data_IF_287597789364
#
_entry.id   IF_287597789364
#
_cell.length_a   1.000
_cell.length_b   1.000
_cell.length_c   1.000
_cell.angle_alpha   90.00
_cell.angle_beta   90.00
_cell.angle_gamma   90.00
#
_symmetry.space_group_name_H-M   'P 1'
#
loop_
_entity.id
_entity.type
_entity.pdbx_description
1 polymer ?
#
# COMPACT_ATOMS: atom_id res chain seq x y z
N UNK A 1 -23.19 5.63 8.14
CA UNK A 1 -22.11 5.80 7.14
C UNK A 1 -21.44 5.24 6.39
N UNK A 2 -21.62 4.99 4.70
CA UNK A 2 -21.18 3.83 4.02
C UNK A 2 -20.15 3.81 4.63
N UNK A 3 -18.81 2.57 4.59
CA UNK A 3 -17.18 2.30 4.60
C UNK A 3 -16.70 3.01 3.28
N UNK A 4 -15.24 3.49 3.12
CA UNK A 4 -14.86 4.06 2.19
C UNK A 4 -14.90 2.81 1.39
N UNK A 5 -14.91 3.25 -0.21
CA UNK A 5 -15.08 1.78 -1.29
C UNK A 5 -13.42 1.40 -1.58
N UNK A 6 -13.19 0.32 -2.06
CA UNK A 6 -11.96 0.03 -2.59
C UNK A 6 -11.53 0.65 -3.48
N UNK A 7 -12.58 0.82 -4.39
CA UNK A 7 -12.32 1.47 -6.00
C UNK A 7 -11.83 3.16 -5.93
N UNK A 8 -12.10 3.94 -5.29
CA UNK A 8 -11.36 5.11 -4.39
C UNK A 8 -9.98 5.21 -4.32
N UNK A 9 -9.43 4.17 -3.74
CA UNK A 9 -7.97 3.68 -3.41
C UNK A 9 -6.83 3.09 -4.59
N UNK A 10 -7.76 2.68 -5.62
CA UNK A 10 -7.12 2.02 -6.90
C UNK A 10 -7.05 3.29 -7.91
N UNK A 11 -8.08 3.88 -7.78
CA UNK A 11 -7.77 5.19 -9.20
C UNK A 11 -6.72 6.57 -8.73
N UNK A 12 -5.92 6.28 -7.22
CA UNK A 12 -5.05 7.00 -7.44
C UNK A 12 -3.59 6.45 -8.05
N UNK A 13 -2.82 7.81 -8.27
CA UNK A 13 -1.41 7.33 -8.44
C UNK A 13 -0.72 7.25 -7.34
N UNK A 14 0.61 6.38 -7.58
CA UNK A 14 1.21 6.17 -6.52
C UNK A 14 1.73 7.08 -5.42
N UNK A 15 2.00 8.02 -5.91
CA UNK A 15 2.71 9.61 -5.00
C UNK A 15 1.70 10.00 -4.37
N UNK A 16 0.21 9.71 -5.17
CA UNK A 16 -0.92 9.75 -3.91
C UNK A 16 -1.56 8.67 -3.03
N UNK A 17 -1.06 7.54 -3.63
CA UNK A 17 -1.19 7.02 -2.17
C UNK A 17 -0.64 6.75 -0.81
N UNK A 18 1.14 7.22 -1.30
CA UNK A 18 1.74 7.39 -0.02
C UNK A 18 1.49 8.80 0.84
N UNK A 19 0.95 9.86 -0.16
CA UNK A 19 0.53 11.13 0.55
C UNK A 19 -0.83 10.70 1.39
N UNK A 20 -1.70 10.26 1.00
CA UNK A 20 -2.79 9.73 1.58
C UNK A 20 -2.27 8.68 2.99
N UNK A 21 -1.64 8.03 3.07
CA UNK A 21 -1.11 6.96 3.92
C UNK A 21 -0.74 7.66 5.18
N UNK A 22 -0.04 9.19 4.39
CA UNK A 22 0.51 9.92 5.89
C UNK A 22 -0.84 10.95 6.43
N UNK A 23 -1.73 11.27 5.54
CA UNK A 23 -2.60 11.76 6.37
C UNK A 23 -3.61 10.93 7.59
N UNK A 24 -3.82 10.08 6.69
CA UNK A 24 -4.46 9.07 7.66
C UNK A 24 -3.92 8.70 8.34
N UNK A 25 -2.59 8.51 8.74
CA UNK A 25 -1.92 8.37 9.95
C UNK A 25 -1.83 9.61 11.05
N UNK A 26 -2.05 10.87 10.40
CA UNK A 26 -1.83 12.16 11.00
C UNK A 26 -3.41 11.89 11.63
N UNK A 27 -4.54 12.15 10.93
CA UNK A 27 -5.91 11.94 11.85
C UNK A 27 -5.89 11.41 12.83
N UNK A 28 -5.48 9.40 12.70
CA UNK A 28 -5.84 8.43 13.62
C UNK A 28 -4.94 8.72 14.53
N UNK A 29 -3.66 10.01 14.32
CA UNK A 29 -3.12 10.31 16.08
C UNK A 29 -3.86 11.44 16.68
N UNK A 30 -4.41 12.24 15.55
CA UNK A 30 -5.28 13.07 16.50
C UNK A 30 -5.88 13.06 16.76
N UNK A 31 -7.32 11.76 16.33
CA UNK A 31 -8.18 11.15 16.91
C UNK A 31 -8.07 10.34 18.32
N UNK A 32 -6.68 9.40 18.78
CA UNK A 32 -6.30 9.41 19.56
C UNK A 32 -5.69 10.07 20.80
N UNK A 33 -5.63 11.11 20.51
CA UNK A 33 -5.00 12.45 21.22
C UNK A 33 -6.76 12.93 21.42
N UNK A 34 -7.56 13.05 21.15
CA UNK A 34 -9.13 13.53 21.17
C UNK A 34 -9.60 12.36 22.23
N UNK A 35 -9.22 10.96 21.90
CA UNK A 35 -9.65 9.99 22.79
C UNK A 35 -9.08 10.17 23.98
N UNK A 36 -7.76 10.67 24.14
CA UNK A 36 -7.30 10.64 25.29
C UNK A 36 -7.47 12.11 26.28
N UNK A 37 -7.88 12.79 25.65
CA UNK A 37 -8.85 14.22 26.50
C UNK A 37 -10.01 13.91 26.66
N UNK A 38 -10.60 12.91 26.07
CA UNK A 38 -12.02 12.64 26.54
C UNK A 38 -13.06 13.61 25.38
N UNK A 39 -12.74 14.10 24.96
CA UNK A 39 -13.26 14.63 23.68
C UNK A 39 -13.75 14.57 22.44
N UNK A 40 -13.90 13.31 22.35
CA UNK A 40 -13.91 12.55 21.31
C UNK A 40 -15.69 12.33 21.04
N UNK A 41 -16.08 12.62 19.79
CA UNK A 41 -17.34 13.13 19.23
C UNK A 41 -17.94 11.87 18.78
N UNK A 42 -17.29 11.28 18.05
CA UNK A 42 -17.03 10.45 16.10
C UNK A 42 -16.42 9.25 16.89
N UNK A 43 -16.97 8.38 17.41
CA UNK A 43 -16.02 6.96 18.08
C UNK A 43 -15.56 6.40 16.29
N UNK A 44 -16.87 6.21 15.73
CA UNK A 44 -17.07 5.50 14.47
C UNK A 44 -15.57 5.49 12.76
N UNK A 45 -15.28 6.77 13.56
CA UNK A 45 -13.99 7.40 12.78
C UNK A 45 -12.93 6.85 12.59
N UNK A 46 -12.68 6.24 13.92
CA UNK A 46 -11.67 5.43 13.84
C UNK A 46 -11.59 3.82 13.22
N UNK A 47 -12.98 3.40 12.71
CA UNK A 47 -13.10 2.02 12.20
C UNK A 47 -13.02 3.00 10.69
N UNK A 48 -13.09 3.83 10.26
CA UNK A 48 -13.44 4.39 8.73
C UNK A 48 -11.73 4.57 8.57
N UNK A 49 -10.96 5.35 9.18
CA UNK A 49 -9.65 5.56 9.12
C UNK A 49 -8.63 4.62 9.04
N UNK A 50 -9.08 3.44 10.05
CA UNK A 50 -8.50 2.38 10.05
C UNK A 50 -8.68 1.46 8.38
N UNK A 51 -9.41 1.14 8.51
CA UNK A 51 -10.26 0.64 7.08
C UNK A 51 -9.77 1.26 5.47
N UNK A 52 -9.37 2.70 5.89
CA UNK A 52 -8.89 3.18 4.67
C UNK A 52 -7.24 3.06 4.75
N UNK A 53 -6.71 3.47 5.72
CA UNK A 53 -5.14 3.25 6.08
C UNK A 53 -4.80 1.36 5.34
N UNK A 54 -5.91 0.52 5.79
CA UNK A 54 -5.27 -0.96 4.97
C UNK A 54 -5.88 -0.79 3.52
N UNK A 55 -6.96 -0.51 2.89
CA UNK A 55 -6.87 -0.63 1.88
C UNK A 55 -5.99 0.55 1.27
N UNK A 56 -5.09 1.21 1.46
CA UNK A 56 -4.10 1.84 0.61
C UNK A 56 -2.85 1.39 0.77
N UNK A 57 -2.49 0.61 1.73
CA UNK A 57 -1.16 -0.15 1.84
C UNK A 57 -1.72 -1.69 1.12
N UNK A 58 -2.59 -2.19 1.14
CA UNK A 58 -2.80 -3.10 -0.13
C UNK A 58 -2.82 -3.09 -1.65
N UNK A 59 -3.15 -1.69 -1.83
CA UNK A 59 -2.82 -1.06 -3.22
C UNK A 59 -1.11 -1.28 -3.26
N UNK A 60 -0.73 -0.67 -2.23
CA UNK A 60 0.51 -0.42 -2.58
C UNK A 60 1.81 -1.98 -2.81
N UNK A 61 0.85 -2.73 -1.65
CA UNK A 61 1.73 -3.86 -1.29
C UNK A 61 1.05 -4.48 -3.00
N UNK A 62 -0.15 -4.37 -3.59
CA UNK A 62 -0.52 -5.46 -5.17
C UNK A 62 0.86 -4.75 -6.42
N UNK A 63 0.98 -3.53 -6.19
CA UNK A 63 1.80 -3.14 -6.93
C UNK A 63 3.33 -2.89 -7.12
N UNK A 64 3.78 -3.45 -5.88
CA UNK A 64 5.15 -3.76 -5.44
C UNK A 64 5.05 -5.07 -6.10
N UNK A 65 4.22 -6.21 -5.68
CA UNK A 65 4.14 -7.62 -6.13
C UNK A 65 4.38 -7.96 -7.54
N UNK A 66 3.58 -6.55 -8.25
CA UNK A 66 4.07 -6.66 -9.86
C UNK A 66 5.19 -6.15 -9.97
N UNK A 67 5.73 -5.43 -9.38
CA UNK A 67 7.41 -4.70 -9.85
C UNK A 67 8.25 -5.67 -9.40
N UNK A 68 7.83 -6.54 -8.33
CA UNK A 68 8.75 -7.77 -8.06
C UNK A 68 9.09 -9.06 -9.08
N UNK A 69 7.73 -9.56 -9.61
CA UNK A 69 7.34 -10.06 -10.28
C UNK A 69 8.26 -9.53 -11.83
N UNK A 70 8.21 -8.46 -12.19
CA UNK A 70 9.24 -7.86 -13.51
C UNK A 70 10.36 -8.01 -13.24
N UNK A 71 11.18 -8.26 -12.04
CA UNK A 71 12.04 -8.01 -11.90
C UNK A 71 12.59 -9.43 -11.48
N UNK A 72 11.99 -10.99 -11.33
CA UNK A 72 11.96 -12.22 -11.19
C UNK A 72 12.39 -12.86 -12.75
N UNK A 73 11.77 -12.32 -13.43
CA UNK A 73 11.78 -12.66 -15.09
C UNK A 73 12.93 -12.39 -15.77
N UNK A 74 13.28 -10.86 -15.31
CA UNK A 74 14.34 -10.25 -15.78
C UNK A 74 15.90 -11.27 -15.34
N UNK A 75 15.43 -11.44 -14.32
CA UNK A 75 16.61 -12.63 -13.40
C UNK A 75 17.03 -13.92 -14.49
N UNK A 76 15.71 -14.62 -14.99
CA UNK A 76 15.85 -15.69 -15.04
C UNK A 76 16.39 -15.65 -16.67
N UNK A 77 16.11 -14.34 -17.39
CA UNK A 77 16.66 -14.50 -18.66
C UNK A 77 17.95 -14.28 -18.79
N UNK A 78 18.68 -13.71 -17.51
CA UNK A 78 20.20 -13.79 -17.64
C UNK A 78 20.79 -15.23 -17.45
N UNK A 79 20.42 -15.73 -16.40
CA UNK A 79 20.44 -17.26 -16.29
C UNK A 79 20.72 -18.57 -17.78
N UNK A 80 19.69 -18.43 -18.49
CA UNK A 80 19.47 -19.09 -19.43
C UNK A 80 21.00 -18.52 -20.41
N UNK A 81 21.32 -16.92 -20.77
CA UNK A 81 22.95 -17.30 -21.43
C UNK A 81 24.18 -17.55 -21.25
N UNK A 82 24.15 -17.77 -20.09
CA UNK A 82 25.28 -18.59 -19.36
C UNK A 82 25.45 -19.92 -19.47
N UNK A 83 24.64 -20.36 -19.87
CA UNK A 83 24.73 -22.10 -19.75
C UNK A 83 25.62 -22.62 -21.11
N UNK A 84 25.04 -21.93 -21.86
CA UNK A 84 25.11 -22.07 -23.35
C UNK A 84 26.72 -21.85 -23.67
N UNK A 85 27.20 -21.45 -22.93
CA UNK A 85 28.89 -21.32 -23.19
C UNK A 85 30.13 -21.92 -22.64
N UNK A 86 29.34 -22.98 -21.67
CA UNK A 86 30.00 -23.45 -21.23
C UNK A 86 30.59 -25.26 -21.75
N UNK A 87 29.45 -24.99 -22.59
CA UNK A 87 29.83 -26.60 -23.40
C UNK A 87 30.25 -27.17 -24.58
N UNK A 88 30.76 -26.23 -25.01
CA UNK A 88 32.37 -25.95 -26.32
C UNK A 88 33.88 -25.67 -26.21
N UNK A 89 34.29 -26.17 -25.12
CA UNK A 89 35.60 -26.56 -24.55
C UNK A 89 35.88 -27.66 -24.54
#
# INVERSE_FOLDING_TARGET
MSLPKIKESRDLSDAEVAQQILAVKRQLMELRLQQATGRLDKPHMFKHAKHRLAQLMTVERERQIVADAGEAEKSATAKSAQTASAAAE
#
